data_IF_805834391820
#
_entry.id   IF_805834391820
#
_cell.length_a   1.000
_cell.length_b   1.000
_cell.length_c   1.000
_cell.angle_alpha   90.00
_cell.angle_beta   90.00
_cell.angle_gamma   90.00
#
_symmetry.space_group_name_H-M   'P 1'
#
loop_
_entity.id
_entity.type
_entity.pdbx_description
1 polymer ?
#
# COMPACT_ATOMS: atom_id res chain seq x y z
N UNK A 1 -0.49 -0.88 35.53
CA UNK A 1 -0.12 -0.73 34.30
C UNK A 1 0.38 -1.26 33.30
N UNK A 2 -0.32 -1.68 32.75
CA UNK A 2 -0.26 -2.62 31.42
C UNK A 2 0.77 -1.92 30.25
N UNK A 3 2.09 -1.79 30.34
CA UNK A 3 2.83 -1.43 29.05
C UNK A 3 2.16 -2.11 28.31
N UNK A 4 1.89 -1.43 26.68
CA UNK A 4 1.45 -1.81 25.82
C UNK A 4 2.90 -1.97 24.79
N UNK A 5 2.88 -3.03 24.39
CA UNK A 5 4.37 -3.12 23.65
C UNK A 5 4.45 -1.97 22.37
N UNK A 6 5.51 -1.46 22.37
CA UNK A 6 5.84 -0.42 21.78
C UNK A 6 5.34 -1.20 20.07
N UNK A 7 4.24 -0.74 18.88
CA UNK A 7 4.11 -1.22 17.40
C UNK A 7 5.65 -1.09 17.15
N UNK A 8 6.19 -1.82 15.83
CA UNK A 8 7.03 -1.20 14.93
C UNK A 8 6.29 -0.96 13.37
N UNK A 9 6.47 0.23 13.14
CA UNK A 9 5.95 0.66 12.01
C UNK A 9 6.77 -0.05 10.95
N UNK A 10 5.71 -0.41 9.80
CA UNK A 10 6.44 -1.10 8.17
C UNK A 10 5.94 -0.22 7.21
N UNK A 11 6.17 1.01 6.97
CA UNK A 11 5.88 1.69 5.53
C UNK A 11 5.75 0.87 4.62
N UNK A 12 4.88 0.34 4.04
CA UNK A 12 5.07 -0.57 2.67
C UNK A 12 4.46 0.53 1.33
N UNK A 13 5.22 0.88 0.97
CA UNK A 13 5.35 2.16 -0.17
C UNK A 13 5.17 1.24 -1.52
N UNK A 14 3.72 1.61 -2.10
CA UNK A 14 3.19 0.64 -3.28
C UNK A 14 2.44 1.60 -3.85
N UNK A 15 2.40 0.92 -5.50
CA UNK A 15 1.31 1.12 -6.03
C UNK A 15 0.75 0.58 -6.88
N UNK A 16 -1.25 0.53 -6.78
CA UNK A 16 -1.90 -0.06 -6.99
C UNK A 16 -1.85 -0.94 -8.21
N UNK A 17 -1.31 -0.24 -9.27
CA UNK A 17 -1.38 -0.93 -10.32
C UNK A 17 -0.01 -1.48 -10.98
N UNK A 18 0.83 -1.19 -9.91
CA UNK A 18 2.33 -2.20 -9.92
C UNK A 18 1.90 -4.11 -9.68
N UNK A 19 2.69 -4.45 -11.01
CA UNK A 19 2.46 -6.14 -10.53
C UNK A 19 3.47 -6.49 -9.45
N UNK A 20 4.76 -5.74 -9.29
CA UNK A 20 5.35 -6.11 -8.22
C UNK A 20 5.31 -6.21 -6.75
N UNK A 21 4.22 -5.18 -6.80
CA UNK A 21 3.31 -4.79 -5.71
C UNK A 21 2.47 -6.32 -5.07
N UNK A 22 1.75 -6.94 -6.35
CA UNK A 22 1.20 -7.64 -5.80
C UNK A 22 1.90 -8.99 -5.34
N UNK A 23 3.04 -9.26 -6.06
CA UNK A 23 3.71 -10.32 -5.61
C UNK A 23 4.54 -9.62 -3.97
N UNK A 24 4.90 -8.77 -3.52
CA UNK A 24 4.88 -8.31 -2.15
C UNK A 24 4.30 -8.48 -1.25
N UNK A 25 2.30 -8.80 -1.50
CA UNK A 25 1.40 -9.28 -0.75
C UNK A 25 2.03 -10.25 -0.20
N UNK A 26 2.43 -11.12 -0.62
CA UNK A 26 2.51 -12.34 -0.03
C UNK A 26 3.47 -12.43 1.34
N UNK A 27 4.81 -11.81 1.13
CA UNK A 27 5.87 -11.31 1.83
C UNK A 27 5.15 -10.62 3.20
N UNK A 28 4.44 -9.44 2.90
CA UNK A 28 3.56 -8.88 3.77
C UNK A 28 2.56 -9.40 4.48
N UNK A 29 2.02 -10.29 3.78
CA UNK A 29 0.89 -11.26 4.77
C UNK A 29 1.64 -12.23 5.91
N UNK A 30 2.61 -12.57 5.46
CA UNK A 30 3.66 -13.50 6.61
C UNK A 30 4.60 -12.74 7.64
N UNK A 31 4.67 -11.65 6.81
CA UNK A 31 5.44 -10.40 8.14
C UNK A 31 3.82 -10.18 9.31
N UNK A 32 2.60 -10.11 8.70
CA UNK A 32 1.43 -9.77 9.51
C UNK A 32 1.25 -11.06 10.35
N UNK A 33 1.28 -12.12 10.07
CA UNK A 33 1.15 -13.55 10.97
C UNK A 33 2.14 -13.84 11.41
N UNK A 34 3.36 -13.31 11.61
CA UNK A 34 4.83 -13.57 12.63
C UNK A 34 4.60 -12.49 13.71
N UNK A 35 4.69 -11.61 13.20
CA UNK A 35 4.41 -9.72 14.46
C UNK A 35 3.11 -10.34 15.41
N UNK A 36 2.17 -10.29 14.39
CA UNK A 36 0.60 -9.90 15.07
C UNK A 36 0.47 -8.32 14.83
N UNK A 37 0.11 -8.15 16.35
CA UNK A 37 -0.21 -6.87 16.73
C UNK A 37 1.01 -6.00 17.42
N UNK A 38 2.52 -6.71 17.12
CA UNK A 38 3.56 -6.20 16.99
C UNK A 38 3.77 -4.99 16.13
N UNK A 39 3.45 -5.38 14.93
CA UNK A 39 3.90 -4.60 13.80
C UNK A 39 2.85 -4.32 12.77
N UNK A 40 2.82 -2.72 12.77
CA UNK A 40 1.90 -1.96 12.26
C UNK A 40 1.98 -1.87 10.67
N UNK A 41 1.62 -2.31 9.51
CA UNK A 41 1.71 -2.39 8.37
C UNK A 41 0.85 -1.19 7.77
N UNK A 42 1.67 0.13 7.24
CA UNK A 42 0.88 1.05 6.85
C UNK A 42 1.42 1.45 5.43
N UNK A 43 0.24 1.09 4.56
CA UNK A 43 0.39 1.58 3.10
C UNK A 43 0.34 3.06 2.96
N UNK A 44 2.13 3.51 2.22
CA UNK A 44 2.03 4.77 1.55
C UNK A 44 1.91 4.88 0.19
N UNK A 45 1.17 5.51 -0.10
CA UNK A 45 1.73 5.73 -1.78
C UNK A 45 2.35 6.09 -2.36
N UNK A 46 2.77 5.95 -3.89
CA UNK A 46 4.27 6.31 -4.65
C UNK A 46 4.07 5.75 -5.95
N UNK A 47 2.70 6.67 -6.64
CA UNK A 47 2.38 6.37 -7.56
C UNK A 47 3.36 6.95 -8.95
N UNK A 48 3.66 6.06 -9.51
CA UNK A 48 4.52 5.17 -11.34
C UNK A 48 4.18 6.42 -12.20
N UNK A 49 4.91 7.26 -13.15
CA UNK A 49 4.35 8.07 -13.80
C UNK A 49 4.18 7.22 -15.15
N UNK A 50 4.64 6.08 -15.15
CA UNK A 50 4.71 5.06 -16.29
C UNK A 50 3.34 4.34 -15.96
N UNK A 51 2.79 4.34 -15.23
CA UNK A 51 1.60 3.53 -15.04
C UNK A 51 0.29 4.47 -14.73
N UNK A 52 -0.66 4.22 -16.08
CA UNK A 52 -1.75 5.56 -15.91
C UNK A 52 -2.52 5.76 -15.16
N UNK A 53 -3.27 4.53 -14.32
CA UNK A 53 -4.22 4.60 -13.44
C UNK A 53 -3.81 4.76 -12.19
N UNK A 54 -2.91 4.56 -11.67
CA UNK A 54 -1.90 4.59 -10.41
C UNK A 54 -2.47 5.63 -9.24
N UNK A 55 -2.23 6.76 -10.15
CA UNK A 55 -3.02 8.14 -9.34
C UNK A 55 -4.37 7.88 -8.66
N UNK A 56 -5.24 7.61 -9.60
CA UNK A 56 -6.73 7.39 -9.19
C UNK A 56 -6.56 6.38 -8.43
N UNK A 57 -5.68 5.00 -9.02
CA UNK A 57 -6.33 3.61 -7.91
C UNK A 57 -6.13 4.28 -6.37
N UNK A 58 -4.88 4.97 -6.29
CA UNK A 58 -4.20 5.59 -5.05
C UNK A 58 -5.26 5.98 -4.10
N UNK A 59 -5.77 6.95 -5.14
CA UNK A 59 -7.90 7.67 -4.53
C UNK A 59 -8.47 6.90 -4.55
N UNK A 60 -8.98 6.04 -5.17
CA UNK A 60 -9.59 5.08 -4.90
C UNK A 60 -9.53 4.45 -3.07
N UNK A 61 -8.49 3.64 -3.30
CA UNK A 61 -8.12 3.12 -2.04
C UNK A 61 -8.10 4.37 -0.56
N UNK A 62 -7.86 5.16 -1.17
CA UNK A 62 -8.16 6.32 0.26
C UNK A 62 -9.75 6.29 0.57
N UNK A 63 -10.12 6.14 -0.16
CA UNK A 63 -11.72 6.18 -0.41
C UNK A 63 -12.24 4.75 0.82
N UNK A 64 -11.46 3.74 -0.33
CA UNK A 64 -11.85 2.51 1.02
C UNK A 64 -11.01 2.63 2.22
N UNK A 65 -10.68 3.36 2.42
CA UNK A 65 -9.99 3.48 4.17
C UNK A 65 -10.74 4.52 4.97
N UNK A 66 -11.73 5.41 4.18
CA UNK A 66 -12.63 6.30 4.89
C UNK A 66 -13.84 5.07 4.94
N UNK A 67 -14.08 4.46 3.99
CA UNK A 67 -14.83 3.18 4.09
C UNK A 67 -14.94 2.04 5.43
N UNK A 68 -13.33 2.24 5.76
CA UNK A 68 -13.34 1.11 7.04
C UNK A 68 -12.76 -0.01 5.89
N UNK A 69 -12.40 -0.07 5.07
CA UNK A 69 -11.91 -1.23 4.22
C UNK A 69 -10.72 -1.22 3.01
N UNK A 70 -10.07 -0.64 3.74
CA UNK A 70 -8.65 0.13 2.94
C UNK A 70 -7.90 -1.33 2.37
N UNK A 71 -7.42 -2.20 3.67
CA UNK A 71 -6.51 -3.37 3.25
C UNK A 71 -6.97 -4.30 2.32
N UNK A 72 -8.71 -4.39 2.45
CA UNK A 72 -9.31 -5.55 1.75
C UNK A 72 -9.13 -4.95 -0.05
N UNK A 73 -9.70 -3.78 0.16
CA UNK A 73 -9.89 -2.98 -1.45
C UNK A 73 -8.44 -3.13 -1.91
N UNK A 74 -7.21 -2.86 -1.49
CA UNK A 74 -5.78 -2.98 -1.79
C UNK A 74 -5.37 -4.39 -2.72
N UNK A 75 -5.44 -5.42 -1.66
CA UNK A 75 -5.63 -6.51 -2.21
C UNK A 75 -6.31 -6.82 -3.53
N UNK A 76 -7.66 -6.81 -3.48
CA UNK A 76 -8.50 -6.80 -4.61
C UNK A 76 -7.96 -5.93 -5.89
N UNK A 77 -7.83 -4.94 -5.55
CA UNK A 77 -6.76 -4.26 -7.09
C UNK A 77 -5.57 -4.83 -7.42
N UNK A 78 -5.12 -5.19 -6.53
CA UNK A 78 -3.54 -5.80 -7.10
C UNK A 78 -3.77 -7.06 -7.37
N UNK A 79 -5.15 -8.08 -6.99
CA UNK A 79 -5.24 -8.86 -7.68
C UNK A 79 -5.66 -9.16 -9.25
N UNK A 80 -6.02 -8.06 -9.60
CA UNK A 80 -6.70 -7.28 -10.93
C UNK A 80 -5.45 -6.38 -11.47
N UNK A 81 -4.46 -6.63 -11.45
CA UNK A 81 -3.33 -5.38 -11.93
C UNK A 81 -4.04 -5.40 -13.28
N UNK A 82 -3.49 -6.29 -14.14
CA UNK A 82 -3.37 -6.89 -15.83
C UNK A 82 -4.98 -6.27 -16.04
N UNK A 83 -6.09 -6.30 -15.41
CA UNK A 83 -7.22 -5.58 -16.02
C UNK A 83 -7.00 -4.34 -15.74
N UNK A 84 -6.77 -3.65 -14.14
CA UNK A 84 -6.82 -2.08 -14.17
C UNK A 84 -5.89 -1.17 -15.26
N UNK A 85 -5.17 -2.07 -15.55
CA UNK A 85 -4.30 -1.78 -17.09
C UNK A 85 -4.88 -1.74 -18.35
N UNK A 86 -5.79 -2.67 -18.66
CA UNK A 86 -6.64 -2.48 -19.54
C UNK A 86 -7.65 -1.55 -19.32
N UNK A 87 -8.75 -1.76 -18.05
CA UNK A 87 -9.44 -1.11 -17.98
C UNK A 87 -9.96 -0.23 -17.26
N UNK A 88 -8.84 0.32 -16.23
CA UNK A 88 -8.81 1.90 -16.11
C UNK A 88 -10.15 2.27 -14.84
N UNK A 89 -10.19 3.65 -14.59
CA UNK A 89 -11.20 3.54 -13.36
C UNK A 89 -12.30 2.61 -13.26
N UNK A 90 -12.84 2.46 -14.10
CA UNK A 90 -14.47 1.49 -13.81
C UNK A 90 -13.83 0.37 -13.19
N UNK A 91 -13.09 -0.11 -13.17
CA UNK A 91 -12.66 -1.45 -12.78
C UNK A 91 -12.29 -1.17 -11.02
N UNK A 92 -11.47 0.03 -10.82
CA UNK A 92 -11.54 0.48 -9.53
C UNK A 92 -13.30 0.41 -8.63
N UNK A 93 -14.16 1.24 -9.87
CA UNK A 93 -15.44 1.28 -8.94
C UNK A 93 -16.40 -0.22 -9.06
N UNK A 94 -15.90 -0.92 -9.74
CA UNK A 94 -16.90 -2.71 -9.47
C UNK A 94 -15.86 -2.91 -8.84
N UNK A 95 -14.51 -3.25 -7.93
CA UNK A 95 -13.83 -3.64 -7.27
C UNK A 95 -14.45 -2.97 -5.46
N UNK A 96 -14.84 -2.46 -5.62
CA UNK A 96 -15.74 -1.52 -4.66
C UNK A 96 -16.89 -2.05 -4.39
N UNK A 97 -17.85 -2.10 -5.61
CA UNK A 97 -19.22 -2.90 -5.79
C UNK A 97 -18.66 -4.35 -4.60
N UNK A 98 -18.32 -5.00 -5.39
CA UNK A 98 -17.76 -6.69 -5.41
C UNK A 98 -17.24 -7.02 -3.79
N UNK A 99 -16.70 -5.65 -3.37
CA UNK A 99 -16.48 -5.81 -1.71
C UNK A 99 -17.71 -5.23 -1.09
N UNK A 100 -18.33 -4.98 -1.22
CA UNK A 100 -19.85 -4.28 -0.63
C UNK A 100 -19.63 -2.84 -0.59
N UNK A 101 -18.44 -2.07 -0.47
CA UNK A 101 -18.55 -0.71 -0.15
C UNK A 101 -19.43 0.05 -1.20
N UNK A 102 -19.79 1.64 -0.33
CA UNK A 102 -20.43 2.20 -1.52
C UNK A 102 -19.35 2.83 -2.85
N UNK A 103 -19.58 1.73 -3.76
CA UNK A 103 -19.43 2.56 -5.27
C UNK A 103 -19.37 3.72 -5.70
N UNK A 104 -20.75 4.02 -5.60
CA UNK A 104 -20.95 5.51 -5.83
C UNK A 104 -19.95 6.53 -5.02
N UNK A 105 -19.96 6.17 -4.20
CA UNK A 105 -18.97 7.37 -3.33
C UNK A 105 -17.48 7.09 -3.88
N UNK A 106 -16.57 5.91 -4.73
CA UNK A 106 -15.66 5.62 -4.98
C UNK A 106 -15.62 6.98 -5.89
N UNK A 107 -17.07 6.51 -6.84
CA UNK A 107 -16.73 6.86 -8.40
C UNK A 107 -16.79 8.69 -8.37
N UNK A 108 -17.36 9.21 -6.72
CA UNK A 108 -17.46 10.31 -6.65
C UNK A 108 -16.17 11.37 -6.25
N UNK A 109 -15.10 10.32 -5.72
CA UNK A 109 -13.78 10.70 -5.12
C UNK A 109 -12.96 11.02 -5.79
N UNK A 110 -13.60 9.97 -7.19
CA UNK A 110 -12.24 10.05 -8.36
C UNK A 110 -12.66 11.44 -9.00
N UNK A 111 -13.90 11.87 -9.25
CA UNK A 111 -14.27 13.11 -9.67
C UNK A 111 -13.85 13.95 -9.07
N UNK A 112 -14.04 14.47 -7.87
CA UNK A 112 -13.90 15.39 -6.91
C UNK A 112 -12.45 15.95 -6.59
N UNK A 113 -12.03 14.38 -6.32
CA UNK A 113 -10.20 14.40 -6.59
C UNK A 113 -10.31 15.06 -5.02
N UNK A 114 -11.09 14.29 -4.25
CA UNK A 114 -11.06 14.51 -2.35
C UNK A 114 -9.83 14.21 -1.80
N UNK A 115 -9.20 13.02 -2.44
CA UNK A 115 -8.32 12.51 -1.40
C UNK A 115 -6.62 12.46 -1.96
N UNK A 116 -6.85 13.20 -3.34
CA UNK A 116 -5.80 14.07 -3.76
C UNK A 116 -4.38 13.95 -3.11
N UNK A 117 -4.99 15.12 -2.09
CA UNK A 117 -3.59 15.96 -1.79
C UNK A 117 -2.92 14.49 -0.55
N UNK A 118 -3.18 14.16 -0.10
CA UNK A 118 -2.86 12.49 0.62
C UNK A 118 -1.78 11.98 -0.40
N UNK A 119 -2.62 11.58 -1.41
CA UNK A 119 -1.67 10.91 -2.20
C UNK A 119 -0.61 11.79 -2.74
N UNK A 120 -0.60 13.10 -2.99
CA UNK A 120 0.32 13.72 -3.36
C UNK A 120 1.51 14.17 -2.42
N UNK A 121 0.83 14.08 -0.80
CA UNK A 121 1.95 14.22 0.41
C UNK A 121 2.69 13.27 -0.01
N UNK A 122 1.89 11.76 0.08
CA UNK A 122 3.18 10.72 0.23
C UNK A 122 3.86 10.41 -0.74
N UNK A 123 3.86 11.00 -1.77
CA UNK A 123 4.62 10.43 -3.31
C UNK A 123 6.05 11.78 -2.77
N UNK A 124 5.32 13.20 -2.73
CA UNK A 124 6.69 13.90 -1.61
C UNK A 124 7.14 13.37 -1.02
N UNK A 125 6.84 12.85 0.19
CA UNK A 125 7.45 12.41 1.59
C UNK A 125 8.46 11.17 0.95
N UNK A 126 7.94 10.48 -0.21
CA UNK A 126 8.30 9.07 -0.40
C UNK A 126 9.69 9.76 -1.25
N UNK A 127 9.57 10.73 -2.62
CA UNK A 127 11.39 11.33 -2.51
C UNK A 127 11.98 12.18 -2.28
N UNK A 128 11.37 12.89 -0.76
CA UNK A 128 12.04 13.36 -0.02
C UNK A 128 13.08 12.13 0.61
N UNK A 129 12.58 11.16 1.26
CA UNK A 129 13.48 9.57 1.90
C UNK A 129 14.37 9.29 0.74
N UNK A 130 13.96 9.09 -0.47
CA UNK A 130 14.66 8.57 -1.12
C UNK A 130 14.08 7.26 -2.10
N UNK A 131 12.85 6.84 -1.68
CA UNK A 131 12.12 6.01 -2.59
C UNK A 131 12.06 6.30 -4.11
N UNK A 132 12.02 5.07 -5.22
CA UNK A 132 12.71 5.37 -6.15
C UNK A 132 11.76 4.34 -6.81
N UNK A 133 11.07 3.37 -6.54
CA UNK A 133 10.25 3.03 -7.13
C UNK A 133 9.57 1.85 -5.96
N UNK A 134 8.89 1.27 -6.69
CA UNK A 134 7.44 -0.17 -5.82
C UNK A 134 7.87 -1.28 -6.18
N UNK A 135 8.01 -2.09 -5.28
CA UNK A 135 7.57 -2.17 -3.48
C UNK A 135 9.14 -1.49 -3.04
N UNK A 136 8.72 -0.07 -1.95
CA UNK A 136 9.80 -0.34 -0.84
C UNK A 136 9.39 -0.26 -0.07
N UNK A 137 10.03 -0.70 1.21
CA UNK A 137 10.14 -0.78 2.52
C UNK A 137 10.76 0.35 3.19
N UNK A 138 10.18 0.82 4.63
CA UNK A 138 10.89 1.66 5.49
C UNK A 138 10.27 1.08 6.85
N UNK A 139 11.30 0.27 7.40
CA UNK A 139 11.55 -0.39 9.19
C UNK A 139 12.40 0.29 9.97
N UNK A 140 12.60 0.69 11.03
CA UNK A 140 13.53 0.66 12.18
C UNK A 140 14.38 1.96 11.42
N UNK A 141 14.08 2.71 10.85
CA UNK A 141 14.53 3.79 10.11
C UNK A 141 15.54 3.05 9.22
N UNK A 142 14.81 2.49 8.58
CA UNK A 142 16.07 1.96 7.31
C UNK A 142 15.04 1.92 5.54
N UNK A 143 15.46 1.84 4.83
CA UNK A 143 15.37 1.87 3.09
C UNK A 143 15.14 1.18 3.02
N UNK A 144 13.87 0.19 2.50
CA UNK A 144 14.58 -1.71 1.71
C UNK A 144 13.98 -1.17 0.45
N UNK A 145 14.99 -0.99 -0.90
CA UNK A 145 14.43 -0.92 -2.07
C UNK A 145 13.92 -2.03 -2.74
N UNK A 146 12.69 -2.42 -2.87
CA UNK A 146 12.33 -3.80 -3.47
C UNK A 146 11.79 -3.56 -4.80
N UNK A 147 11.91 -2.79 -5.70
CA UNK A 147 11.75 -2.13 -7.10
C UNK A 147 12.57 -2.84 -8.09
N UNK A 148 13.66 -3.19 -7.81
CA UNK A 148 13.97 -4.28 -8.79
C UNK A 148 14.46 -5.58 -8.81
N UNK A 149 14.59 -6.12 -7.18
CA UNK A 149 14.85 -7.29 -6.58
C UNK A 149 14.15 -7.43 -5.37
N UNK A 150 13.05 -8.67 -5.23
CA UNK A 150 12.42 -8.65 -3.48
C UNK A 150 13.41 -9.51 -3.02
N UNK A 151 13.90 -10.37 -3.59
CA UNK A 151 14.92 -11.45 -2.93
C UNK A 151 15.60 -11.02 -1.38
N UNK A 152 15.22 -12.01 -0.62
CA UNK A 152 15.97 -11.37 0.39
C UNK A 152 15.10 -10.43 1.34
N UNK A 153 14.51 -9.85 1.26
CA UNK A 153 13.72 -8.37 1.41
C UNK A 153 13.08 -9.06 2.90
N UNK A 154 12.03 -10.21 3.04
CA UNK A 154 11.36 -10.07 4.25
C UNK A 154 12.67 -10.66 4.93
N UNK A 155 13.32 -11.72 4.92
CA UNK A 155 13.91 -11.93 5.85
C UNK A 155 15.09 -10.77 6.47
N UNK A 156 15.24 -9.87 5.65
CA UNK A 156 16.01 -8.87 6.16
C UNK A 156 15.00 -7.65 6.40
N UNK A 157 13.65 -7.32 6.45
CA UNK A 157 12.69 -6.87 7.45
C UNK A 157 12.80 -8.00 8.83
N UNK A 158 12.43 -8.95 8.88
CA UNK A 158 11.99 -9.84 10.30
C UNK A 158 13.53 -9.15 11.08
N UNK A 159 14.99 -9.42 10.39
CA UNK A 159 16.23 -9.06 11.04
C UNK A 159 16.13 -7.65 11.98
N UNK A 160 15.71 -6.95 11.19
CA UNK A 160 15.42 -5.28 11.63
C UNK A 160 14.52 -5.38 12.56
N UNK A 161 13.06 -6.16 12.51
CA UNK A 161 12.52 -6.33 13.85
C UNK A 161 12.25 -6.82 15.15
N UNK A 162 13.37 -7.77 14.90
CA UNK A 162 13.58 -8.86 15.67
C UNK A 162 14.92 -7.87 16.57
N UNK A 163 15.48 -7.22 15.77
CA UNK A 163 16.64 -5.99 16.64
C UNK A 163 16.22 -5.15 17.69
N UNK A 164 14.78 -4.56 17.05
CA UNK A 164 14.11 -3.77 17.78
C UNK A 164 13.67 -3.42 19.20
N UNK A 165 13.63 -2.85 20.24
CA UNK A 165 13.54 -3.20 21.48
C UNK A 165 11.52 -3.51 21.50
N UNK A 166 11.41 -4.42 22.25
CA UNK A 166 9.67 -4.88 22.41
C UNK A 166 9.26 -3.56 22.91
#
# INVERSE_FOLDING_TARGET
>A
MTDTPSRVVLEFWCELQCPDCRTALADVAALRERYGDRLDVQLRHFPLDKHQHAMAAAQAYEEAVAQGSGRAYAEAVLARVEELARRGEPLLVEVAADLGLDAEEVDTALVDGRHLLVVDADLAEGKAIGVKGTPTYVVGGKLLDGSKDQAGLRDRIEEIVDGLPA
#
